data_IF_929255276899
#
_entry.id   IF_929255276899
#
_cell.length_a   1.000
_cell.length_b   1.000
_cell.length_c   1.000
_cell.angle_alpha   90.00
_cell.angle_beta   90.00
_cell.angle_gamma   90.00
#
_symmetry.space_group_name_H-M   'P 1'
#
loop_
_entity.id
_entity.type
_entity.pdbx_description
1 polymer ?
#
# COMPACT_ATOMS: atom_id res chain seq x y z
N UNK A 1 -1.95 -12.15 14.67
CA UNK A 1 -1.80 -12.51 13.07
C UNK A 1 -1.65 -13.80 12.62
N UNK A 2 -0.65 -14.58 13.74
CA UNK A 2 -0.81 -16.13 13.18
C UNK A 2 -1.99 -16.97 12.46
N UNK A 3 -3.08 -16.80 13.47
CA UNK A 3 -4.42 -16.93 13.51
C UNK A 3 -5.48 -16.92 12.21
N UNK A 4 -4.77 -15.79 11.61
CA UNK A 4 -5.43 -15.02 10.29
C UNK A 4 -4.40 -15.43 8.78
N UNK A 5 -3.30 -15.94 8.93
CA UNK A 5 -2.30 -16.05 7.84
C UNK A 5 -2.84 -17.42 7.10
N UNK A 6 -3.01 -16.99 5.95
CA UNK A 6 -3.45 -17.70 4.73
C UNK A 6 -2.28 -19.28 4.67
N UNK A 7 -2.73 -20.27 4.48
CA UNK A 7 -1.33 -21.50 3.83
C UNK A 7 -0.38 -21.42 3.05
N UNK A 8 -1.29 -20.48 2.13
CA UNK A 8 0.14 -19.87 1.06
C UNK A 8 1.18 -19.24 1.77
N UNK A 9 0.67 -18.57 2.86
CA UNK A 9 2.07 -17.40 3.56
C UNK A 9 1.02 -15.77 3.69
N UNK A 10 1.50 -14.77 4.37
CA UNK A 10 0.63 -13.80 4.45
C UNK A 10 -0.76 -13.45 4.39
N UNK A 11 -1.62 -13.15 4.31
CA UNK A 11 -3.29 -12.52 4.56
C UNK A 11 -3.87 -11.83 3.33
N UNK A 12 -4.89 -12.41 3.19
CA UNK A 12 -5.92 -12.02 2.51
C UNK A 12 -6.59 -11.00 3.39
N UNK A 13 -7.68 -10.21 2.92
CA UNK A 13 -8.71 -8.84 3.37
C UNK A 13 -10.10 -9.24 4.01
N UNK A 14 -10.40 -10.60 2.97
CA UNK A 14 -11.78 -11.61 2.71
C UNK A 14 -11.37 -12.92 2.63
N UNK A 15 -12.04 -13.37 3.66
CA UNK A 15 -12.25 -15.09 3.85
C UNK A 15 -13.67 -15.65 3.30
N UNK A 16 -14.25 -15.49 2.66
CA UNK A 16 -15.35 -15.97 2.41
C UNK A 16 -15.46 -17.32 1.70
N UNK A 17 -14.36 -18.01 1.40
CA UNK A 17 -14.03 -19.46 0.67
C UNK A 17 -14.91 -20.48 0.94
N UNK A 18 -14.05 -20.94 2.38
CA UNK A 18 -14.34 -22.61 3.13
C UNK A 18 -13.89 -21.48 4.57
N UNK A 19 -14.55 -22.03 5.55
CA UNK A 19 -14.55 -21.90 7.08
C UNK A 19 -13.38 -22.63 7.56
N UNK A 20 -12.29 -23.07 6.88
CA UNK A 20 -10.76 -23.67 7.56
C UNK A 20 -10.18 -23.33 8.84
N UNK A 21 -9.45 -23.91 8.91
CA UNK A 21 -8.57 -23.44 10.37
C UNK A 21 -7.48 -22.47 10.35
N UNK A 22 -7.00 -22.31 9.02
CA UNK A 22 -6.67 -21.33 8.78
C UNK A 22 -7.70 -20.74 7.65
N UNK A 23 -7.61 -19.49 7.09
CA UNK A 23 -7.90 -18.68 6.23
C UNK A 23 -8.18 -19.10 5.16
N UNK A 24 -8.95 -19.43 4.07
CA UNK A 24 -8.89 -19.98 2.66
C UNK A 24 -8.62 -19.06 1.40
N UNK A 25 -8.94 -17.57 2.41
CA UNK A 25 -8.27 -16.24 1.35
C UNK A 25 -6.43 -16.81 0.69
N UNK A 26 -6.53 -15.73 -0.62
CA UNK A 26 -5.13 -16.12 -1.11
C UNK A 26 -4.65 -15.15 -0.84
N UNK A 27 -3.25 -15.09 -0.84
CA UNK A 27 -2.24 -14.37 0.01
C UNK A 27 -2.20 -12.70 -1.30
N UNK A 28 -2.39 -11.46 -0.18
CA UNK A 28 -2.89 -10.11 -0.89
C UNK A 28 -1.33 -9.63 -1.04
N UNK A 29 -0.91 -9.04 -1.96
CA UNK A 29 0.54 -8.36 -1.99
C UNK A 29 0.87 -7.03 -0.51
N UNK A 30 -0.66 -6.38 -0.91
CA UNK A 30 -0.35 -4.89 -0.37
C UNK A 30 -0.87 -5.41 1.35
N UNK A 31 -1.65 -6.13 1.69
CA UNK A 31 -2.18 -6.91 3.14
C UNK A 31 -0.97 -7.20 3.73
N UNK A 32 0.08 -8.08 3.25
CA UNK A 32 0.99 -8.73 3.28
C UNK A 32 2.42 -7.47 3.48
N UNK A 33 2.68 -6.47 2.53
CA UNK A 33 3.25 -4.87 2.57
C UNK A 33 3.06 -4.47 4.16
N UNK A 34 1.47 -4.06 4.23
CA UNK A 34 1.42 -3.33 5.43
C UNK A 34 1.24 -4.15 6.67
N UNK A 35 1.28 -5.59 6.84
CA UNK A 35 1.77 -6.28 8.35
C UNK A 35 3.03 -6.51 8.49
N UNK A 36 3.77 -6.46 6.91
CA UNK A 36 4.85 -6.10 7.20
C UNK A 36 5.60 -5.00 8.02
N UNK A 37 5.01 -3.92 7.56
CA UNK A 37 5.50 -2.19 7.88
C UNK A 37 5.18 -2.31 9.02
N UNK A 38 3.91 -3.18 9.76
CA UNK A 38 3.39 -2.93 11.13
C UNK A 38 4.44 -3.19 11.85
N UNK A 39 5.07 -4.57 11.79
CA UNK A 39 5.76 -5.67 12.25
C UNK A 39 7.61 -4.77 12.35
N UNK A 40 7.62 -4.09 11.37
CA UNK A 40 9.08 -3.34 11.62
C UNK A 40 9.08 -2.42 12.25
N UNK A 41 7.51 -1.51 12.17
CA UNK A 41 7.55 -0.74 13.35
C UNK A 41 7.04 -1.38 14.73
N UNK A 42 6.80 -2.09 15.23
CA UNK A 42 6.43 -3.20 16.56
C UNK A 42 8.35 -3.45 16.58
N UNK A 43 9.00 -3.90 15.84
CA UNK A 43 10.55 -4.23 16.13
C UNK A 43 11.28 -3.46 16.51
N UNK A 44 11.00 -1.76 15.91
CA UNK A 44 11.68 -0.49 16.17
C UNK A 44 11.60 -0.03 17.66
N UNK A 45 10.31 -0.70 17.97
CA UNK A 45 10.09 -0.13 19.74
C UNK A 45 10.11 -1.23 20.87
N UNK A 46 10.77 -1.94 19.93
CA UNK A 46 11.66 -3.88 21.25
C UNK A 46 10.21 -4.71 21.00
N UNK A 47 9.41 -4.82 20.32
CA UNK A 47 8.87 -6.21 19.81
C UNK A 47 9.04 -6.85 18.77
N UNK A 48 9.13 -8.00 19.19
CA UNK A 48 9.67 -8.98 17.84
C UNK A 48 8.58 -9.63 17.53
N UNK A 49 8.72 -9.44 16.03
CA UNK A 49 7.65 -10.08 15.44
C UNK A 49 7.83 -11.44 15.17
N UNK A 50 7.30 -12.34 15.07
CA UNK A 50 7.25 -13.90 14.72
C UNK A 50 7.92 -14.10 13.55
N UNK A 51 9.19 -14.28 13.61
CA UNK A 51 10.13 -14.56 12.27
C UNK A 51 9.46 -15.31 11.66
N UNK A 52 8.82 -16.71 11.27
CA UNK A 52 8.14 -17.36 10.88
C UNK A 52 7.03 -16.30 9.75
N UNK A 53 6.83 -16.05 10.42
CA UNK A 53 5.10 -15.51 9.62
C UNK A 53 6.40 -13.53 8.90
N UNK A 54 7.02 -13.05 9.47
CA UNK A 54 7.70 -12.76 8.25
C UNK A 54 8.33 -12.80 7.50
N UNK A 55 9.03 -14.04 7.48
CA UNK A 55 9.97 -15.07 6.21
C UNK A 55 8.77 -15.13 5.36
N UNK A 56 7.64 -16.18 5.77
CA UNK A 56 6.50 -15.71 4.64
C UNK A 56 5.75 -15.43 4.12
N UNK A 57 5.41 -14.01 4.72
CA UNK A 57 5.30 -12.88 4.40
C UNK A 57 5.60 -12.14 3.20
N UNK A 58 7.05 -11.80 3.37
CA UNK A 58 8.31 -11.51 2.47
C UNK A 58 8.20 -12.66 1.41
N UNK A 59 8.26 -13.58 1.40
CA UNK A 59 8.62 -14.26 0.34
C UNK A 59 7.08 -14.01 -0.25
N UNK A 60 6.22 -14.21 -0.07
CA UNK A 60 4.54 -14.12 -0.89
C UNK A 60 4.71 -12.59 -1.22
N UNK A 61 5.41 -11.50 -0.79
CA UNK A 61 5.56 -9.87 -1.21
C UNK A 61 6.54 -10.42 -2.95
N UNK A 62 7.13 -10.89 -2.28
CA UNK A 62 8.86 -11.55 -3.55
C UNK A 62 8.25 -11.75 -4.75
N UNK A 63 7.20 -12.75 -4.47
CA UNK A 63 6.33 -14.03 -5.47
C UNK A 63 5.65 -13.22 -6.12
N UNK A 64 4.65 -12.01 -5.65
CA UNK A 64 3.83 -11.24 -6.45
C UNK A 64 4.79 -9.82 -7.31
N UNK A 65 5.79 -9.71 -6.85
CA UNK A 65 6.51 -8.90 -7.55
C UNK A 65 7.12 -9.27 -9.26
N UNK A 66 6.39 -8.12 -9.76
CA UNK A 66 6.87 -7.98 -11.09
C UNK A 66 8.08 -7.60 -11.71
N UNK A 67 8.56 -7.45 -12.66
CA UNK A 67 10.16 -7.07 -13.27
C UNK A 67 9.80 -5.39 -12.99
N UNK A 68 8.98 -5.00 -13.12
CA UNK A 68 8.60 -3.49 -13.26
C UNK A 68 8.26 -3.05 -11.58
N UNK A 69 8.83 -3.80 -10.70
CA UNK A 69 8.65 -3.39 -9.64
C UNK A 69 6.95 -3.29 -8.81
N UNK A 70 5.97 -3.47 -10.03
CA UNK A 70 4.77 -3.43 -9.48
C UNK A 70 4.15 -4.80 -8.84
N UNK A 71 3.24 -5.30 -8.93
CA UNK A 71 2.68 -6.26 -7.75
C UNK A 71 1.28 -6.65 -8.29
N UNK A 72 1.50 -8.12 -8.28
CA UNK A 72 -0.67 -8.51 -8.30
C UNK A 72 -1.13 -8.44 -7.42
N UNK A 73 -2.30 -8.36 -7.45
CA UNK A 73 -3.40 -8.08 -6.55
C UNK A 73 -2.95 -9.01 -5.41
N UNK A 74 -3.20 -10.01 -5.70
CA UNK A 74 -3.29 -11.38 -5.24
C UNK A 74 -2.92 -12.57 -5.89
N UNK A 75 -2.20 -13.65 -5.13
CA UNK A 75 -1.99 -14.69 -5.45
C UNK A 75 -2.98 -15.77 -6.62
N UNK A 76 -4.48 -15.32 -6.54
CA UNK A 76 -5.07 -15.92 -7.35
C UNK A 76 -4.66 -15.57 -8.17
N UNK A 77 -4.67 -14.23 -8.60
CA UNK A 77 -3.87 -13.56 -10.34
C UNK A 77 -2.92 -14.46 -10.93
N UNK A 78 -2.19 -14.94 -10.39
CA UNK A 78 -0.68 -15.28 -10.31
C UNK A 78 -0.60 -15.85 -12.08
N UNK A 79 -1.43 -16.30 -12.82
CA UNK A 79 -2.04 -16.92 -14.21
C UNK A 79 -2.70 -15.53 -15.05
N UNK A 80 -2.89 -14.85 -14.61
CA UNK A 80 -3.41 -13.41 -15.36
C UNK A 80 -2.18 -12.32 -14.65
N UNK A 81 -1.22 -12.10 -14.69
CA UNK A 81 -0.42 -11.23 -13.95
C UNK A 81 -0.79 -9.93 -14.98
N UNK A 82 -1.12 -9.52 -16.54
CA UNK A 82 -1.61 -8.36 -16.83
C UNK A 82 -2.84 -7.79 -17.03
N UNK A 83 -3.23 -8.30 -15.92
CA UNK A 83 -4.86 -7.75 -15.77
C UNK A 83 -4.84 -6.68 -15.60
N UNK A 84 -5.88 -5.15 -16.01
CA UNK A 84 -5.59 -4.45 -15.72
C UNK A 84 -5.25 -3.85 -14.54
N UNK A 85 -5.52 -4.24 -13.25
CA UNK A 85 -5.12 -4.25 -11.84
C UNK A 85 -3.79 -4.43 -11.17
N UNK A 86 -3.33 -5.46 -12.24
CA UNK A 86 -1.90 -5.67 -11.91
C UNK A 86 -0.89 -4.87 -12.96
N UNK A 87 -1.08 -4.12 -13.88
CA UNK A 87 -0.56 -3.28 -15.09
C UNK A 87 -0.21 -1.95 -13.27
N UNK A 88 0.98 -1.70 -14.18
CA UNK A 88 1.87 -0.18 -13.18
C UNK A 88 0.46 0.49 -13.00
N UNK A 89 0.12 1.22 -13.75
CA UNK A 89 -1.62 2.23 -13.02
C UNK A 89 -2.25 1.68 -12.29
N UNK A 90 -2.48 -0.15 -12.58
CA UNK A 90 -3.48 -0.78 -11.24
C UNK A 90 -2.98 -0.93 -10.05
N UNK A 91 -1.83 -1.28 -10.14
CA UNK A 91 -0.95 -1.61 -8.88
C UNK A 91 -0.46 -0.15 -8.12
N UNK A 92 -0.69 1.47 -8.57
CA UNK A 92 -0.31 2.50 -8.13
C UNK A 92 -0.12 2.63 -6.45
N UNK A 93 -0.83 2.35 -5.99
CA UNK A 93 -1.49 2.55 -4.87
C UNK A 93 -0.22 1.22 -4.12
N UNK A 94 -0.56 0.50 -4.26
CA UNK A 94 -0.16 -0.38 -3.43
C UNK A 94 1.40 -1.29 -3.78
N UNK A 95 2.00 -0.57 -4.69
CA UNK A 95 3.35 -0.73 -5.15
C UNK A 95 4.08 -0.25 -4.06
N UNK A 96 3.99 0.96 -3.94
CA UNK A 96 4.45 2.17 -2.63
C UNK A 96 3.92 1.29 -1.01
N UNK A 97 3.59 0.40 -0.72
CA UNK A 97 3.40 -0.21 0.25
C UNK A 97 4.10 -1.43 0.29
N UNK A 98 4.45 -2.43 -0.99
CA UNK A 98 5.00 -3.19 -1.43
C UNK A 98 6.67 -3.11 -1.31
N UNK A 99 7.13 -1.96 -1.96
CA UNK A 99 8.25 -1.70 -2.18
C UNK A 99 9.20 -1.37 -0.63
N UNK A 100 8.36 -0.34 -0.42
CA UNK A 100 8.47 -0.10 1.26
C UNK A 100 8.40 -1.05 2.14
N UNK A 101 7.68 -2.03 2.17
CA UNK A 101 8.00 -3.14 2.86
C UNK A 101 9.37 -3.78 2.48
N UNK A 102 9.32 -4.45 1.46
CA UNK A 102 11.09 -5.22 1.18
C UNK A 102 12.01 -4.31 1.21
N UNK A 103 12.05 -2.93 1.09
CA UNK A 103 12.82 -2.04 1.42
C UNK A 103 13.34 -2.46 3.14
N UNK A 104 12.16 -1.59 4.19
CA UNK A 104 12.70 -1.96 5.27
C UNK A 104 12.91 -3.25 6.12
N UNK A 105 12.52 -4.11 5.44
CA UNK A 105 13.38 -5.75 5.59
C UNK A 105 14.34 -6.16 5.21
N UNK A 106 15.02 -4.91 4.03
CA UNK A 106 16.55 -5.00 4.07
C UNK A 106 16.44 -5.46 2.76
N UNK A 107 15.28 -5.70 1.65
CA UNK A 107 15.71 -6.31 0.20
C UNK A 107 16.62 -5.20 -0.72
N UNK A 108 17.86 -5.44 -0.67
CA UNK A 108 18.95 -4.47 -1.42
C UNK A 108 18.20 -3.56 -2.86
N UNK A 109 17.46 -5.08 -3.34
CA UNK A 109 17.02 -4.89 -4.72
C UNK A 109 15.57 -3.38 -5.27
N UNK A 110 15.43 -2.92 -4.05
CA UNK A 110 14.89 -1.78 -3.79
C UNK A 110 15.49 -0.48 -3.39
N UNK A 111 16.21 -0.14 -4.38
CA UNK A 111 16.65 1.33 -3.85
C UNK A 111 16.66 2.51 -4.20
N UNK A 112 16.73 3.38 -3.62
CA UNK A 112 16.31 4.89 -3.82
C UNK A 112 15.81 5.05 -5.01
N UNK A 113 16.57 4.84 -6.24
CA UNK A 113 15.66 5.13 -7.67
C UNK A 113 14.24 4.24 -7.64
N UNK A 114 14.49 2.95 -7.63
CA UNK A 114 12.71 2.17 -7.39
C UNK A 114 11.97 2.63 -6.11
N UNK A 115 12.10 3.85 -5.44
CA UNK A 115 11.65 4.39 -4.64
C UNK A 115 11.12 5.52 -4.90
N UNK A 116 12.07 6.38 -5.79
CA UNK A 116 11.69 7.66 -6.29
C UNK A 116 11.06 7.30 -7.56
N UNK A 117 10.98 6.82 -8.59
CA UNK A 117 10.36 5.73 -9.51
C UNK A 117 8.78 5.96 -9.15
N UNK A 118 8.26 5.48 -7.84
CA UNK A 118 7.42 4.66 -7.93
C UNK A 118 6.57 5.98 -7.12
N UNK A 119 7.61 7.15 -6.62
CA UNK A 119 6.83 8.02 -6.27
C UNK A 119 6.14 9.37 -7.23
N UNK A 120 7.29 9.11 -8.33
CA UNK A 120 7.15 10.08 -9.07
C UNK A 120 6.03 9.60 -10.54
N UNK A 121 5.27 7.89 -10.47
CA UNK A 121 4.63 7.74 -10.85
C UNK A 121 2.94 7.78 -10.28
N UNK A 122 3.15 8.18 -8.60
CA UNK A 122 2.04 8.26 -8.18
C UNK A 122 1.86 9.36 -8.41
N UNK A 123 2.57 10.50 -7.99
CA UNK A 123 2.27 12.08 -8.07
C UNK A 123 2.05 12.30 -9.64
N UNK A 124 2.37 12.05 -10.64
CA UNK A 124 2.14 12.35 -12.04
C UNK A 124 0.86 11.19 -12.31
N UNK A 125 0.66 10.51 -11.67
CA UNK A 125 -0.81 9.52 -12.41
C UNK A 125 -1.43 9.80 -11.34
N UNK A 126 -1.86 10.25 -10.30
CA UNK A 126 -2.32 10.32 -9.10
C UNK A 126 -3.82 10.23 -9.66
N UNK A 127 -4.52 10.99 -11.04
CA UNK A 127 -5.28 11.08 -11.48
C UNK A 127 -6.08 9.89 -11.95
N UNK A 128 -5.11 9.08 -12.14
CA UNK A 128 -5.55 8.10 -12.27
C UNK A 128 -6.23 6.89 -11.07
N UNK A 129 -5.28 7.20 -9.99
CA UNK A 129 -6.29 6.53 -8.69
C UNK A 129 -7.78 7.65 -8.25
N UNK A 130 -7.28 8.51 -8.57
CA UNK A 130 -8.23 9.75 -8.44
C UNK A 130 -9.61 9.00 -8.81
N UNK A 131 -9.52 8.86 -9.76
CA UNK A 131 -10.60 8.20 -10.87
C UNK A 131 -11.59 7.19 -10.35
N UNK A 132 -11.12 6.30 -9.46
CA UNK A 132 -11.77 5.40 -8.31
C UNK A 132 -12.15 5.83 -7.11
N UNK A 133 -11.95 6.85 -6.63
CA UNK A 133 -11.83 8.09 -4.99
C UNK A 133 -13.68 8.08 -5.03
N UNK A 134 -14.50 7.87 -4.25
CA UNK A 134 -15.64 7.46 -3.95
C UNK A 134 -16.94 6.89 -4.77
N UNK A 135 -16.18 6.11 -6.09
CA UNK A 135 -16.78 5.25 -6.85
C UNK A 135 -17.57 4.08 -5.59
N UNK A 136 -18.78 3.69 -6.04
CA UNK A 136 -19.32 2.71 -5.53
C UNK A 136 -19.08 0.95 -5.42
N UNK A 137 -18.70 1.22 -6.77
CA UNK A 137 -18.17 -0.66 -7.12
C UNK A 137 -16.49 -0.58 -7.22
N UNK A 138 -16.23 -1.75 -5.82
CA UNK A 138 -14.79 -2.01 -6.47
C UNK A 138 -14.03 -2.14 -7.99
N UNK A 139 -12.99 -1.62 -8.09
CA UNK A 139 -12.11 -2.04 -9.49
C UNK A 139 -13.02 -1.57 -10.76
N UNK A 140 -13.92 -0.86 -10.79
CA UNK A 140 -14.96 0.00 -11.79
C UNK A 140 -14.09 0.79 -12.69
N UNK A 141 -12.84 1.50 -12.20
CA UNK A 141 -12.24 2.58 -12.64
C UNK A 141 -11.34 2.02 -13.34
N UNK A 142 -10.36 3.19 -13.87
CA UNK A 142 -9.32 3.36 -15.03
C UNK A 142 -8.06 2.07 -13.97
N UNK A 143 -7.52 1.41 -15.45
CA UNK A 143 -7.08 0.15 -14.53
C UNK A 143 -7.61 -0.61 -13.74
N UNK A 144 -8.92 -0.60 -13.00
CA UNK A 144 -9.82 -1.10 -12.25
C UNK A 144 -8.71 -1.14 -10.64
N UNK A 145 -8.94 0.07 -10.87
CA UNK A 145 -8.31 0.85 -9.39
C UNK A 145 -9.70 1.26 -8.45
N UNK A 146 -9.92 0.48 -7.15
CA UNK A 146 -10.58 0.73 -6.22
C UNK A 146 -10.40 1.49 -5.20
N UNK A 147 -11.15 2.41 -4.88
CA UNK A 147 -11.66 4.11 -4.13
C UNK A 147 -10.91 3.75 -3.02
N UNK A 148 -10.33 2.39 -2.18
CA UNK A 148 -10.14 2.24 -0.90
C UNK A 148 -7.94 2.33 -0.94
N UNK A 149 -7.99 2.21 -2.02
CA UNK A 149 -6.15 2.62 -2.36
C UNK A 149 -6.21 3.88 -2.36
N UNK A 150 -6.56 4.92 -2.62
CA UNK A 150 -6.54 5.90 -3.13
C UNK A 150 -5.39 6.86 -1.33
N UNK A 151 -6.05 6.91 -0.62
CA UNK A 151 -5.28 7.38 1.21
C UNK A 151 -4.27 6.37 1.29
N UNK A 152 -4.82 4.95 1.26
CA UNK A 152 -3.77 4.10 1.62
C UNK A 152 -2.36 3.99 0.85
N UNK A 153 -2.10 4.62 -0.51
CA UNK A 153 -1.13 4.61 -1.16
C UNK A 153 -0.42 6.05 -0.91
N UNK A 154 -1.21 6.93 -1.06
CA UNK A 154 -0.30 7.92 -0.46
C UNK A 154 0.59 7.87 0.96
N UNK A 155 -0.37 7.24 1.78
CA UNK A 155 -0.03 7.15 3.28
C UNK A 155 1.88 6.02 3.49
N UNK A 156 1.39 5.31 2.36
CA UNK A 156 2.83 4.15 2.30
C UNK A 156 4.04 4.71 1.41
N UNK A 157 3.77 5.59 0.27
CA UNK A 157 4.26 6.96 -0.02
C UNK A 157 4.97 7.48 0.42
N UNK A 158 4.42 8.53 1.67
CA UNK A 158 5.10 9.57 2.44
C UNK A 158 5.47 8.70 3.46
N UNK A 159 5.40 7.53 3.49
CA UNK A 159 6.69 6.45 4.41
C UNK A 159 7.51 6.35 4.00
N UNK A 160 7.76 6.05 2.62
CA UNK A 160 9.09 5.81 1.49
C UNK A 160 9.71 7.28 1.88
N UNK A 161 9.48 8.31 2.04
CA UNK A 161 10.12 9.74 1.83
C UNK A 161 11.56 9.38 2.72
N UNK A 162 11.51 9.31 4.26
CA UNK A 162 12.12 9.10 4.92
C UNK A 162 13.30 8.64 4.93
N UNK A 163 13.26 7.52 3.80
CA UNK A 163 14.49 6.80 3.35
C UNK A 163 15.11 7.03 2.29
N UNK A 164 14.83 8.05 1.55
CA UNK A 164 15.61 8.56 0.75
C UNK A 164 16.74 9.64 0.70
N UNK A 165 17.30 10.09 0.24
CA UNK A 165 18.89 11.04 0.65
C UNK A 165 17.98 12.21 0.95
N UNK A 166 18.45 13.04 2.06
CA UNK A 166 17.69 14.25 2.49
C UNK A 166 17.25 15.57 1.62
N UNK A 167 18.31 15.24 0.56
CA UNK A 167 18.13 16.55 -0.50
C UNK A 167 16.89 15.98 -1.38
N UNK A 168 15.99 14.46 -1.63
CA UNK A 168 15.36 14.71 -2.33
C UNK A 168 13.74 14.69 -1.70
N UNK A 169 13.92 14.69 -0.63
CA UNK A 169 12.91 14.43 0.29
C UNK A 169 11.67 15.46 0.06
N UNK A 170 12.20 16.62 0.30
CA UNK A 170 11.53 17.95 0.14
C UNK A 170 10.34 18.19 -1.01
N UNK A 171 11.02 17.66 -2.34
CA UNK A 171 10.30 17.30 -3.60
C UNK A 171 8.48 16.35 -3.76
N UNK A 172 9.21 15.28 -3.04
CA UNK A 172 8.29 14.17 -2.67
C UNK A 172 6.84 14.73 -1.29
N UNK A 173 7.35 15.54 -0.34
CA UNK A 173 6.82 15.90 0.59
C UNK A 173 5.70 17.04 0.10
N UNK A 174 6.62 18.26 -0.71
CA UNK A 174 5.99 19.54 -1.15
C UNK A 174 4.71 18.85 -2.17
N UNK A 175 5.14 17.51 -3.17
CA UNK A 175 3.53 17.02 -3.91
C UNK A 175 2.52 16.67 -3.12
N UNK A 176 2.93 15.90 -2.32
CA UNK A 176 1.95 14.80 -1.74
C UNK A 176 1.32 15.65 -0.90
N UNK A 177 1.94 16.33 -0.59
CA UNK A 177 1.02 17.62 0.54
C UNK A 177 -0.07 18.72 0.05
N UNK A 178 0.33 18.47 -1.14
CA UNK A 178 -0.23 19.67 -2.03
C UNK A 178 -1.56 18.46 -2.62
N UNK A 179 -1.16 17.38 -3.17
CA UNK A 179 -2.14 16.50 -3.67
C UNK A 179 -3.51 16.51 -1.95
N UNK A 180 -2.70 15.88 -1.19
CA UNK A 180 -3.56 15.62 -0.19
C UNK A 180 -4.66 16.86 0.85
N UNK A 181 -3.85 17.98 0.55
CA UNK A 181 -4.43 19.42 0.91
C UNK A 181 -5.82 19.60 0.13
N UNK A 182 -5.14 19.42 -1.40
CA UNK A 182 -6.31 19.43 -2.39
C UNK A 182 -7.79 18.64 -2.46
N UNK A 183 -7.57 17.44 -1.18
CA UNK A 183 -8.62 16.56 -1.04
C UNK A 183 -9.89 16.42 -0.01
N UNK A 184 -8.87 18.07 0.96
CA UNK A 184 -9.99 18.01 2.43
C UNK A 184 -11.28 18.75 1.86
N UNK A 185 -12.81 17.30 2.79
CA UNK A 185 -13.73 17.96 2.76
C UNK A 185 -14.28 18.92 3.57
N UNK A 186 -15.44 20.03 3.28
CA UNK A 186 -15.74 20.64 4.04
C UNK A 186 -15.79 20.75 5.45
N UNK A 187 -16.35 19.64 6.20
CA UNK A 187 -15.60 19.02 7.54
C UNK A 187 -14.08 18.48 8.02
N UNK A 188 -13.48 18.70 7.15
CA UNK A 188 -11.81 18.51 7.28
C UNK A 188 -11.86 17.35 7.54
N UNK A 189 -12.60 16.11 6.61
CA UNK A 189 -12.45 14.93 6.56
C UNK A 189 -11.74 14.45 5.66
N UNK A 190 -11.04 13.38 5.10
CA UNK A 190 -10.69 12.63 3.78
C UNK A 190 -11.56 11.61 4.09
N UNK A 191 -12.14 11.00 2.90
CA UNK A 191 -12.78 9.68 2.66
C UNK A 191 -12.80 9.24 1.05
N UNK A 192 -12.42 8.08 0.40
CA UNK A 192 -12.45 7.77 -1.00
C UNK A 192 -13.19 6.46 -0.90
N UNK A 193 -13.57 5.54 -0.07
CA UNK A 193 -14.51 4.70 -0.90
C UNK A 193 -15.71 4.65 0.59
N UNK A 194 -16.93 4.24 -0.16
CA UNK A 194 -18.22 4.55 0.36
C UNK A 194 -18.03 2.94 1.48
N UNK A 195 -16.90 2.82 2.46
CA UNK A 195 -16.70 1.74 3.52
C UNK A 195 -17.82 1.99 4.47
N UNK A 196 -18.34 0.95 4.68
CA UNK A 196 -19.47 0.50 5.88
C UNK A 196 -19.73 1.16 6.69
N UNK A 197 -19.79 2.55 6.68
CA UNK A 197 -19.70 3.83 7.75
C UNK A 197 -18.68 3.74 8.63
N UNK A 198 -17.40 3.52 7.77
CA UNK A 198 -16.06 4.04 8.50
C UNK A 198 -15.36 4.79 7.62
N UNK A 199 -15.77 5.13 6.12
CA UNK A 199 -15.11 5.90 5.32
C UNK A 199 -13.89 7.44 5.71
N UNK A 200 -14.79 8.07 6.04
CA UNK A 200 -14.04 9.60 6.53
C UNK A 200 -13.11 9.13 7.43
N UNK A 201 -13.20 8.39 8.53
CA UNK A 201 -12.41 7.61 9.82
C UNK A 201 -10.99 7.08 9.25
N UNK A 202 -11.34 6.04 7.55
CA UNK A 202 -10.12 5.58 7.39
C UNK A 202 -9.19 6.64 6.71
N UNK A 203 -10.19 7.57 5.79
CA UNK A 203 -9.23 8.37 4.62
C UNK A 203 -8.74 9.36 5.35
N UNK A 204 -9.28 9.98 6.73
CA UNK A 204 -8.73 11.19 7.31
C UNK A 204 -7.24 10.46 8.32
N UNK A 205 -7.71 9.36 8.92
CA UNK A 205 -6.14 8.67 9.23
C UNK A 205 -4.91 8.67 8.76
N UNK A 206 -5.60 8.09 7.17
CA UNK A 206 -4.35 7.92 6.47
C UNK A 206 -3.97 9.40 5.80
N UNK A 207 -5.05 10.04 5.16
CA UNK A 207 -4.15 11.62 5.12
C UNK A 207 -3.74 12.13 6.38
N UNK A 208 -4.31 12.46 6.99
CA UNK A 208 -3.45 12.96 8.63
C UNK A 208 -1.76 12.56 8.58
N UNK A 209 -2.14 11.25 8.63
CA UNK A 209 -0.50 10.25 9.15
C UNK A 209 0.56 10.36 7.77
N UNK A 210 0.34 10.82 6.42
CA UNK A 210 0.90 11.39 5.58
C UNK A 210 0.97 12.75 5.32
N UNK A 211 0.46 13.94 5.91
CA UNK A 211 0.50 15.04 5.94
C UNK A 211 1.74 15.07 7.13
N UNK A 212 2.03 14.68 8.22
CA UNK A 212 2.51 14.43 9.32
C UNK A 212 3.67 14.22 9.16
N UNK A 213 4.03 13.62 8.03
CA UNK A 213 6.09 12.52 7.08
C UNK A 213 5.85 13.99 5.89
N UNK A 214 5.09 14.21 5.56
CA UNK A 214 5.10 15.63 4.41
C UNK A 214 5.23 17.11 5.37
N UNK A 215 6.27 16.95 6.53
CA UNK A 215 6.27 17.89 7.27
C UNK A 215 7.81 18.26 6.80
N UNK A 216 8.65 19.11 6.67
CA UNK A 216 9.75 19.91 6.73
C UNK A 216 10.50 19.30 7.97
N UNK A 217 11.64 18.82 7.52
CA UNK A 217 12.67 18.84 9.59
C UNK A 217 12.53 20.30 9.54
N UNK A 218 12.39 20.95 10.90
CA UNK A 218 12.62 22.14 10.86
C UNK A 218 14.53 22.37 11.00
#
# INVERSE_FOLDING_TARGET
>A
LGKYESAEGGWGYYDFAAGTQRPASSSTSFVNAAVLIAFDDARRIGVNPPEKLVDRALKMVQFQRKPDNSYLYGTYLRNHPMMPINRPGGSLGRSQACNLALRVWGDTSIEDTVCCEWLDRLISRNGWLDMGRKRPIPHESHFQVAGYFYYFGHYYAARTIPLLQTKDRPFYQDHLAHILLGHQEQDGSWWDYPLYNYHQQYGTAFALMSLRLCRKAD
#
